data_IF_873443594070
#
_entry.id   IF_873443594070
#
_cell.length_a   1.000
_cell.length_b   1.000
_cell.length_c   1.000
_cell.angle_alpha   90.00
_cell.angle_beta   90.00
_cell.angle_gamma   90.00
#
_symmetry.space_group_name_H-M   'P 1'
#
loop_
_entity.id
_entity.type
_entity.pdbx_description
1 polymer ?
#
# COMPACT_ATOMS: atom_id res chain seq x y z
N UNK A 1 16.65 2.47 -7.73
CA UNK A 1 15.44 1.44 -7.55
C UNK A 1 13.82 2.15 -6.70
N UNK A 2 13.88 3.41 -5.96
CA UNK A 2 13.05 4.44 -6.29
C UNK A 2 11.77 4.48 -6.88
N UNK A 3 12.45 4.90 -8.06
CA UNK A 3 11.31 5.12 -9.05
C UNK A 3 10.46 4.11 -10.04
N UNK A 4 11.15 3.15 -10.14
CA UNK A 4 10.25 1.75 -10.26
C UNK A 4 8.83 1.08 -9.72
N UNK A 5 8.94 1.43 -8.38
CA UNK A 5 8.26 0.66 -7.53
C UNK A 5 6.71 2.17 -7.48
N UNK A 6 7.48 3.22 -7.31
CA UNK A 6 6.29 4.52 -7.47
C UNK A 6 5.36 3.92 -8.78
N UNK A 7 6.14 3.90 -9.61
CA UNK A 7 4.97 3.63 -11.08
C UNK A 7 4.14 2.45 -10.93
N UNK A 8 4.56 1.23 -10.41
CA UNK A 8 3.85 0.12 -10.47
C UNK A 8 2.92 0.29 -9.80
N UNK A 9 2.77 0.80 -8.32
CA UNK A 9 1.86 1.10 -7.26
C UNK A 9 0.55 2.25 -8.00
N UNK A 10 1.06 2.89 -8.86
CA UNK A 10 0.10 3.87 -9.91
C UNK A 10 -0.25 2.87 -10.80
N UNK A 11 0.11 2.11 -11.59
CA UNK A 11 -0.56 0.90 -12.26
C UNK A 11 -1.01 -0.04 -12.07
N UNK A 12 -1.21 -0.70 -10.93
CA UNK A 12 -1.76 -1.55 -10.01
C UNK A 12 -3.06 -0.81 -10.00
N UNK A 13 -2.74 0.88 -9.06
CA UNK A 13 -4.47 0.89 -9.04
C UNK A 13 -5.13 1.44 -9.93
N UNK A 14 -4.67 1.66 -11.16
CA UNK A 14 -5.28 1.69 -12.43
C UNK A 14 -5.68 0.57 -12.78
N UNK A 15 -5.05 -0.43 -12.66
CA UNK A 15 -5.12 -1.64 -13.24
C UNK A 15 -6.49 -2.39 -12.46
N UNK A 16 -6.42 -1.99 -11.15
CA UNK A 16 -7.86 -2.39 -10.22
C UNK A 16 -8.97 -1.34 -10.03
N UNK A 17 -9.45 -0.90 -10.87
CA UNK A 17 -10.43 0.01 -11.18
C UNK A 17 -10.74 -0.12 -12.22
N UNK A 18 -9.80 -1.14 -13.29
CA UNK A 18 -10.21 -1.53 -14.74
C UNK A 18 -10.70 -2.90 -13.92
N UNK A 19 -10.27 -4.09 -13.63
CA UNK A 19 -10.29 -5.17 -13.58
C UNK A 19 -11.48 -5.29 -12.60
N UNK A 20 -11.66 -4.99 -11.45
CA UNK A 20 -12.31 -4.75 -10.32
C UNK A 20 -13.83 -4.41 -11.46
N UNK A 21 -13.72 -3.32 -12.32
CA UNK A 21 -14.85 -2.61 -12.85
C UNK A 21 -15.71 -1.37 -12.10
N UNK A 22 -14.40 -0.75 -11.21
CA UNK A 22 -15.03 0.08 -9.73
C UNK A 22 -14.59 1.79 -9.94
N UNK A 23 -15.33 2.59 -9.81
CA UNK A 23 -15.09 4.05 -9.85
C UNK A 23 -14.03 4.30 -9.11
N UNK A 24 -12.97 5.10 -10.27
CA UNK A 24 -11.95 6.06 -9.59
C UNK A 24 -12.26 6.97 -8.77
N UNK A 25 -11.24 7.37 -7.57
CA UNK A 25 -11.30 8.24 -6.90
C UNK A 25 -9.76 8.58 -6.50
N UNK A 26 -9.60 10.02 -6.15
CA UNK A 26 -7.98 10.45 -6.21
C UNK A 26 -7.95 10.35 -4.62
N UNK A 27 -6.61 10.10 -4.02
CA UNK A 27 -6.46 10.31 -2.64
C UNK A 27 -6.93 11.10 -1.87
N UNK A 28 -6.50 12.60 -2.64
CA UNK A 28 -7.07 13.50 -2.13
C UNK A 28 -8.52 14.22 -1.55
N UNK A 29 -9.85 13.21 -1.81
CA UNK A 29 -11.13 13.48 -2.09
C UNK A 29 -11.72 13.28 -0.59
N UNK A 30 -10.78 13.01 0.74
CA UNK A 30 -11.18 13.40 1.67
C UNK A 30 -12.41 12.60 1.79
N UNK A 31 -13.86 13.34 2.45
CA UNK A 31 -14.92 12.33 3.22
C UNK A 31 -15.70 12.17 1.65
N UNK A 32 -15.31 12.44 0.79
CA UNK A 32 -15.80 11.14 -0.05
C UNK A 32 -15.41 10.08 -0.92
N UNK A 33 -14.03 9.65 0.29
CA UNK A 33 -13.52 8.55 0.46
C UNK A 33 -14.30 7.88 0.91
N UNK A 34 -14.80 7.56 2.38
CA UNK A 34 -15.83 7.01 2.98
C UNK A 34 -17.28 6.54 2.57
N UNK A 35 -17.67 7.95 1.81
CA UNK A 35 -19.01 7.13 0.72
C UNK A 35 -19.07 6.39 -0.34
N UNK A 36 -17.40 6.59 -1.16
CA UNK A 36 -17.01 5.38 -1.98
C UNK A 36 -16.40 3.93 -1.27
N UNK A 37 -16.15 4.17 -0.49
CA UNK A 37 -16.01 2.70 0.20
C UNK A 37 -17.46 1.96 0.59
N UNK A 38 -18.45 2.68 0.33
CA UNK A 38 -19.72 1.87 0.97
C UNK A 38 -20.27 1.62 -0.56
N UNK A 39 -19.96 1.80 -1.69
CA UNK A 39 -20.54 1.44 -2.83
C UNK A 39 -20.09 -0.53 -3.20
N UNK A 40 -21.34 -0.69 -3.13
CA UNK A 40 -21.68 -2.26 -3.18
C UNK A 40 -20.49 -2.82 -3.93
N UNK A 41 -19.85 -2.30 -5.00
CA UNK A 41 -18.95 -2.60 -6.08
C UNK A 41 -17.54 -2.57 -5.44
N UNK A 42 -17.14 -1.52 -4.73
CA UNK A 42 -16.10 -1.41 -3.63
C UNK A 42 -16.23 -2.56 -2.53
N UNK A 43 -17.16 -2.81 -1.64
CA UNK A 43 -17.51 -3.79 -0.97
C UNK A 43 -17.12 -5.33 -1.88
N UNK A 44 -17.66 -5.41 -3.32
CA UNK A 44 -17.44 -6.53 -3.58
C UNK A 44 -15.91 -7.13 -4.05
N UNK A 45 -15.32 -5.82 -4.52
CA UNK A 45 -13.92 -5.68 -5.34
C UNK A 45 -12.80 -6.15 -3.74
N UNK A 46 -13.08 -5.70 -2.34
CA UNK A 46 -12.16 -6.01 -1.41
C UNK A 46 -12.28 -7.72 -1.08
N UNK A 47 -14.14 -8.03 -1.11
CA UNK A 47 -13.98 -9.60 -0.50
C UNK A 47 -13.64 -10.53 -1.51
N UNK A 48 -13.31 -9.67 -3.05
CA UNK A 48 -12.79 -10.85 -4.22
C UNK A 48 -11.51 -10.72 -3.81
N UNK A 49 -10.46 -9.79 -3.42
CA UNK A 49 -9.18 -10.29 -2.95
C UNK A 49 -8.59 -11.11 -2.31
N UNK A 50 -9.88 -12.09 -1.34
CA UNK A 50 -9.48 -12.90 -0.48
C UNK A 50 -9.82 -14.01 -0.64
N UNK A 51 -10.88 -13.93 -2.01
CA UNK A 51 -11.32 -15.18 -2.39
C UNK A 51 -10.57 -16.15 -3.47
N UNK A 52 -9.88 -17.32 -2.63
CA UNK A 52 -9.49 -18.15 -3.16
C UNK A 52 -10.09 -19.35 -4.40
N UNK A 53 -9.60 -19.18 -5.79
CA UNK A 53 -10.14 -20.38 -6.34
C UNK A 53 -8.64 -21.68 -6.08
N UNK A 54 -8.90 -22.25 -7.20
CA UNK A 54 -8.02 -23.23 -7.30
C UNK A 54 -6.66 -22.78 -7.93
N UNK A 55 -6.46 -22.04 -8.17
CA UNK A 55 -5.51 -20.93 -9.09
C UNK A 55 -4.97 -20.16 -7.78
N UNK A 56 -5.49 -19.68 -6.15
CA UNK A 56 -5.21 -18.99 -5.50
C UNK A 56 -5.94 -17.05 -5.66
N UNK A 57 -5.49 -16.46 -5.50
CA UNK A 57 -5.40 -14.83 -5.64
C UNK A 57 -5.74 -14.24 -7.21
N UNK A 58 -6.86 -15.19 -8.00
CA UNK A 58 -6.85 -14.75 -8.98
C UNK A 58 -7.29 -13.53 -9.77
N UNK A 59 -7.79 -12.45 -9.04
CA UNK A 59 -8.07 -11.06 -8.93
C UNK A 59 -7.09 -10.74 -8.92
N UNK A 60 -6.20 -10.64 -8.06
CA UNK A 60 -4.84 -10.43 -7.98
C UNK A 60 -3.95 -10.48 -9.31
N UNK A 61 -3.68 -11.77 -9.41
CA UNK A 61 -2.80 -11.89 -10.52
C UNK A 61 -3.70 -11.39 -12.35
N UNK A 62 -4.74 -11.46 -11.83
CA UNK A 62 -5.23 -10.28 -13.03
C UNK A 62 -5.03 -9.02 -13.05
N UNK A 63 -5.05 -8.28 -11.99
CA UNK A 63 -4.73 -6.98 -11.82
C UNK A 63 -3.16 -6.80 -12.01
N UNK A 64 -2.24 -7.35 -11.75
CA UNK A 64 -0.63 -7.69 -12.17
C UNK A 64 -0.51 -7.47 -13.43
N UNK A 65 -1.24 -8.90 -14.04
CA UNK A 65 -1.17 -8.76 -16.07
C UNK A 65 -1.49 -7.82 -16.64
N UNK A 66 -2.61 -7.25 -15.66
CA UNK A 66 -3.23 -5.81 -16.33
C UNK A 66 -2.24 -5.16 -16.23
N UNK A 67 -1.46 -4.56 -15.33
CA UNK A 67 -0.27 -3.01 -15.11
C UNK A 67 1.17 -3.36 -15.51
N UNK A 68 1.34 -4.93 -15.79
CA UNK A 68 2.32 -5.12 -16.11
C UNK A 68 2.43 -5.55 -17.81
N UNK A 69 1.79 -5.62 -18.92
CA UNK A 69 1.33 -6.03 -20.00
C UNK A 69 2.78 -6.58 -21.17
N UNK A 70 3.63 -5.65 -20.61
CA UNK A 70 4.87 -6.23 -21.37
C UNK A 70 5.39 -7.39 -21.05
N UNK A 71 5.44 -7.30 -19.09
CA UNK A 71 5.89 -8.58 -18.84
C UNK A 71 5.34 -10.16 -19.11
N UNK A 72 6.17 -11.35 -19.39
CA UNK A 72 5.78 -12.52 -19.24
C UNK A 72 4.68 -13.14 -18.54
N UNK A 73 3.45 -14.02 -18.04
CA UNK A 73 2.89 -14.34 -17.34
C UNK A 73 3.82 -14.60 -15.85
N UNK A 74 4.82 -15.95 -16.29
CA UNK A 74 5.61 -15.94 -15.22
C UNK A 74 6.93 -15.43 -15.07
N UNK A 75 7.31 -14.16 -15.65
CA UNK A 75 7.83 -12.69 -15.00
C UNK A 75 6.96 -12.34 -13.85
N UNK A 76 5.63 -11.73 -14.31
CA UNK A 76 4.92 -10.94 -13.18
C UNK A 76 4.08 -11.08 -11.78
N UNK A 77 4.19 -13.02 -12.26
CA UNK A 77 3.29 -13.87 -10.56
C UNK A 77 4.82 -14.21 -10.10
N UNK A 78 5.61 -13.61 -9.30
CA UNK A 78 6.18 -13.54 -8.50
C UNK A 78 5.60 -13.67 -7.08
N UNK A 79 5.93 -14.22 -6.03
CA UNK A 79 5.54 -13.97 -4.55
C UNK A 79 5.75 -12.70 -4.33
N UNK A 80 6.81 -11.80 -4.93
CA UNK A 80 6.82 -10.77 -4.67
C UNK A 80 6.33 -9.83 -5.04
N UNK A 81 5.64 -10.03 -6.35
CA UNK A 81 4.80 -8.63 -7.12
C UNK A 81 3.53 -9.09 -6.65
N UNK A 82 2.99 -10.41 -6.08
CA UNK A 82 1.49 -10.81 -5.69
C UNK A 82 1.69 -10.07 -4.47
N UNK A 83 2.37 -10.42 -3.20
CA UNK A 83 2.64 -9.24 -2.36
C UNK A 83 2.52 -8.24 -2.00
N UNK A 84 3.30 -7.19 -3.40
CA UNK A 84 3.10 -6.02 -3.26
C UNK A 84 1.73 -5.22 -3.92
N UNK A 85 1.38 -6.33 -4.73
CA UNK A 85 -0.02 -5.84 -5.88
C UNK A 85 -1.24 -5.94 -4.62
N UNK A 86 -1.12 -7.05 -3.56
CA UNK A 86 -1.96 -7.21 -2.31
C UNK A 86 -2.20 -5.88 -1.44
N UNK A 87 -0.93 -6.19 -1.20
CA UNK A 87 -0.39 -4.83 -0.01
C UNK A 87 -1.43 -3.30 -1.11
N UNK A 88 -1.07 -2.84 -2.14
CA UNK A 88 -1.79 -1.96 -2.69
C UNK A 88 -3.07 -2.21 -3.18
N UNK A 89 -3.76 -2.79 -3.09
CA UNK A 89 -5.13 -2.93 -3.51
C UNK A 89 -6.13 -3.19 -1.83
N UNK A 90 -5.13 -4.16 -1.20
CA UNK A 90 -5.86 -3.86 0.31
C UNK A 90 -5.94 -2.54 0.66
N UNK A 91 -5.47 -2.20 0.45
CA UNK A 91 -4.73 -0.65 1.09
C UNK A 91 -5.57 0.56 0.46
N UNK A 92 -6.04 0.39 -0.75
CA UNK A 92 -6.79 1.46 -1.50
C UNK A 92 -8.48 0.77 -1.11
N UNK A 93 -8.83 -0.48 -0.94
CA UNK A 93 -10.32 -1.28 -0.90
C UNK A 93 -10.65 -1.19 0.44
N UNK A 94 -9.34 -1.24 1.35
CA UNK A 94 -9.92 -1.55 3.03
C UNK A 94 -10.79 -0.74 3.47
N UNK A 95 -12.61 -0.99 3.52
CA UNK A 95 -13.76 -0.59 4.18
C UNK A 95 -13.37 0.14 5.34
N UNK A 96 -12.12 -0.47 6.11
CA UNK A 96 -12.17 0.43 7.88
C UNK A 96 -11.21 1.32 8.14
N UNK A 97 -10.72 1.75 6.52
CA UNK A 97 -9.85 3.00 7.05
C UNK A 97 -10.57 4.53 5.99
N UNK A 98 -10.39 5.67 6.21
CA UNK A 98 -10.76 6.78 5.15
C UNK A 98 -9.63 7.50 4.49
N UNK A 99 -8.79 6.39 4.12
CA UNK A 99 -7.41 6.57 3.19
C UNK A 99 -7.53 5.53 2.49
N UNK A 100 -6.87 5.86 1.43
CA UNK A 100 -6.90 4.89 0.31
C UNK A 100 -5.36 5.36 -0.49
N UNK A 101 -4.09 6.41 0.62
CA UNK A 101 -2.80 6.70 0.03
C UNK A 101 -1.91 5.57 0.19
N UNK A 102 -1.39 4.92 -1.23
CA UNK A 102 -0.45 3.88 -0.84
C UNK A 102 1.12 4.44 -0.41
N UNK A 103 1.17 4.63 0.85
CA UNK A 103 2.36 5.30 1.22
C UNK A 103 3.51 3.82 1.13
N UNK A 104 4.49 4.49 1.37
CA UNK A 104 5.78 3.40 1.04
C UNK A 104 6.08 2.13 2.11
N UNK A 105 5.64 2.76 3.63
CA UNK A 105 5.71 2.21 4.92
C UNK A 105 4.39 0.99 4.76
N UNK A 106 3.13 1.78 4.76
CA UNK A 106 2.02 1.21 4.80
C UNK A 106 2.40 -0.46 3.89
N UNK A 107 2.74 -0.05 2.66
CA UNK A 107 2.95 -1.15 1.68
C UNK A 107 3.92 -1.90 2.14
N UNK A 108 5.04 -1.48 2.63
CA UNK A 108 6.10 -2.09 3.13
C UNK A 108 5.99 -2.82 3.69
N UNK A 109 5.33 -2.61 5.37
CA UNK A 109 4.49 -2.97 5.99
C UNK A 109 3.69 -4.76 5.62
N UNK A 110 2.43 -4.23 5.24
CA UNK A 110 1.78 -4.93 4.61
C UNK A 110 2.00 -6.02 3.67
N UNK A 111 2.83 -5.73 2.70
CA UNK A 111 3.61 -6.80 1.35
C UNK A 111 5.00 -7.54 1.71
N UNK A 112 5.40 -7.21 3.22
CA UNK A 112 6.56 -8.10 4.01
C UNK A 112 5.42 -8.97 4.55
N UNK A 113 3.88 -9.10 5.33
CA UNK A 113 3.97 -10.09 5.78
C UNK A 113 2.89 -10.97 4.87
N UNK A 114 2.34 -10.35 3.67
CA UNK A 114 1.99 -11.41 2.61
C UNK A 114 3.30 -12.19 2.08
N UNK A 115 4.63 -11.51 1.77
CA UNK A 115 5.51 -12.37 1.18
C UNK A 115 6.06 -13.44 1.89
N UNK A 116 6.29 -13.35 3.79
CA UNK A 116 6.32 -14.17 4.33
C UNK A 116 5.84 -15.26 4.23
N UNK A 117 4.18 -15.10 3.87
CA UNK A 117 2.66 -15.89 3.66
C UNK A 117 3.18 -17.29 2.62
N UNK A 118 3.52 -15.95 1.46
CA UNK A 118 3.43 -16.89 -0.21
C UNK A 118 4.54 -17.68 0.04
N UNK A 119 5.65 -17.37 0.77
CA UNK A 119 7.05 -18.08 0.65
C UNK A 119 6.43 -19.72 1.72
N UNK A 120 5.90 -19.40 2.52
CA UNK A 120 5.42 -20.95 2.84
C UNK A 120 4.59 -21.61 2.46
N UNK A 121 4.15 -20.78 0.70
CA UNK A 121 2.56 -21.84 0.54
C UNK A 121 1.78 -21.81 1.00
N UNK A 122 1.46 -20.22 1.65
CA UNK A 122 0.00 -20.03 2.36
C UNK A 122 -0.58 -19.09 2.24
N UNK A 123 -1.63 -18.79 1.38
CA UNK A 123 -2.45 -17.80 0.69
C UNK A 123 -2.90 -16.76 1.74
N UNK A 124 -2.42 -15.76 1.73
CA UNK A 124 -2.85 -14.70 2.66
C UNK A 124 -4.62 -14.23 3.05
N UNK A 125 -4.76 -13.79 4.33
CA UNK A 125 -6.15 -13.49 4.59
C UNK A 125 -6.07 -12.37 4.85
N UNK A 126 -7.40 -11.51 4.87
CA UNK A 126 -7.73 -10.52 5.34
C UNK A 126 -7.20 -10.46 7.03
N UNK A 127 -7.57 -11.40 7.58
CA UNK A 127 -6.64 -11.78 9.08
C UNK A 127 -5.83 -11.32 9.63
N UNK A 128 -4.73 -11.72 8.00
CA UNK A 128 -3.17 -11.28 8.08
C UNK A 128 -3.05 -9.48 7.95
N UNK A 129 -3.49 -8.46 7.95
CA UNK A 129 -3.80 -7.39 7.82
C UNK A 129 -3.30 -6.85 9.15
N UNK A 130 -2.44 -6.15 9.32
CA UNK A 130 -2.00 -5.28 10.71
C UNK A 130 -3.11 -4.52 11.34
N UNK A 131 -3.84 -3.90 12.46
CA UNK A 131 -4.46 -3.53 12.65
C UNK A 131 -3.83 -2.09 12.56
N UNK A 132 -4.50 -1.15 11.48
CA UNK A 132 -3.33 0.31 11.71
C UNK A 132 -4.18 0.97 12.37
N UNK A 133 -4.87 0.70 13.25
CA UNK A 133 -5.87 1.55 14.19
C UNK A 133 -4.79 2.43 15.32
N UNK A 134 -3.46 1.98 15.76
CA UNK A 134 -3.06 2.22 16.21
C UNK A 134 -1.44 3.74 16.18
N UNK A 135 -1.67 3.75 14.85
CA UNK A 135 -0.42 4.49 13.81
C UNK A 135 -0.25 6.26 14.41
N UNK A 136 -1.81 6.44 15.14
CA UNK A 136 -1.65 7.89 15.25
C UNK A 136 -0.67 8.85 16.95
N UNK A 137 -0.13 8.57 17.18
CA UNK A 137 0.93 8.52 18.34
C UNK A 137 1.98 9.12 17.97
N UNK A 138 2.89 9.01 16.88
CA UNK A 138 4.10 9.19 16.19
C UNK A 138 4.54 10.69 15.53
N UNK A 139 3.93 11.46 15.36
CA UNK A 139 4.18 12.85 14.75
C UNK A 139 3.66 13.88 15.62
N UNK A 140 4.30 14.18 16.97
CA UNK A 140 4.27 15.29 17.48
C UNK A 140 5.28 15.46 18.86
N UNK A 141 6.71 15.68 18.19
CA UNK A 141 7.72 16.36 19.18
C UNK A 141 8.76 16.86 18.05
N UNK A 142 8.76 17.98 17.07
CA UNK A 142 9.51 18.87 17.10
C UNK A 142 8.67 20.20 16.75
N UNK A 143 9.74 21.00 17.76
CA UNK A 143 9.30 22.37 17.92
C UNK A 143 10.26 22.90 19.17
N UNK A 144 11.48 22.81 18.82
CA UNK A 144 12.02 23.93 18.92
C UNK A 144 12.70 24.99 19.99
N UNK A 145 13.83 25.62 20.15
CA UNK A 145 14.45 26.91 20.79
C UNK A 145 15.06 26.39 21.79
N UNK A 146 16.07 26.33 21.97
CA UNK A 146 17.48 27.58 21.90
C UNK A 146 18.24 27.94 22.87
N UNK A 147 19.23 27.79 23.94
CA UNK A 147 19.80 28.92 23.40
C UNK A 147 21.27 28.50 24.10
N UNK A 148 22.80 29.13 23.55
CA UNK A 148 24.02 29.44 24.64
C UNK A 148 24.42 28.73 25.78
N UNK A 149 25.73 28.65 25.66
CA UNK A 149 26.41 29.00 26.82
C UNK A 149 28.10 27.82 26.41
N UNK A 150 28.93 29.17 26.34
CA UNK A 150 30.47 28.29 26.46
C UNK A 150 31.64 28.25 25.44
N UNK A 151 32.60 28.89 24.84
CA UNK A 151 33.37 29.65 25.43
C UNK A 151 34.34 30.83 25.26
N UNK A 152 34.24 31.86 25.60
CA UNK A 152 35.05 32.97 25.42
C UNK A 152 36.23 32.06 26.10
N UNK A 153 38.07 32.47 25.11
CA UNK A 153 39.11 32.99 25.59
C UNK A 153 40.18 32.68 24.40
N UNK A 154 40.37 34.22 23.39
CA UNK A 154 41.99 34.70 23.31
C UNK A 154 42.63 34.37 22.36
N UNK A 155 42.69 35.06 21.74
CA UNK A 155 44.63 35.53 20.76
C UNK A 155 45.03 34.80 19.86
N UNK A 156 45.31 34.92 18.69
CA UNK A 156 46.56 35.75 18.43
C UNK A 156 46.29 36.71 16.97
N UNK A 157 46.51 38.00 17.19
CA UNK A 157 47.03 38.75 16.29
C UNK A 157 48.38 39.67 16.49
N UNK A 158 49.20 39.28 16.25
CA UNK A 158 50.63 39.81 16.02
C UNK A 158 51.64 39.19 14.71
#
# INVERSE_FOLDING_TARGET
MRHRRGSLAKDIRSALFKVCNIPEIKANAGIKIANWKKDNRIMKAYSSLWNTDDTGLSVINEIIIKAMPKESKNNCLTPSIISFALAVCSIVLNPHSNEIRCTEDAIKKRSSIFLMLLKENKIPKESDIPDDSNEKEKSSLDSTDESSEDNDDSRLFE
#
